data_IF_955692918961
#
_entry.id   IF_955692918961
#
_cell.length_a   1.000
_cell.length_b   1.000
_cell.length_c   1.000
_cell.angle_alpha   90.00
_cell.angle_beta   90.00
_cell.angle_gamma   90.00
#
_symmetry.space_group_name_H-M   'P 1'
#
loop_
_entity.id
_entity.type
_entity.pdbx_description
1 polymer ?
#
# COMPACT_ATOMS: atom_id res chain seq x y z
N UNK A 1 -23.97 10.23 -10.73
CA UNK A 1 -22.76 9.72 -9.45
C UNK A 1 -21.63 8.89 -9.98
N UNK A 2 -20.14 9.82 -9.76
CA UNK A 2 -18.89 9.36 -10.41
C UNK A 2 -18.98 8.31 -9.60
N UNK A 3 -19.11 7.11 -9.88
CA UNK A 3 -18.47 5.91 -9.60
C UNK A 3 -16.76 6.05 -9.28
N UNK A 4 -16.29 6.50 -7.72
CA UNK A 4 -15.31 6.45 -7.34
C UNK A 4 -14.63 5.37 -7.44
N UNK A 5 -14.32 5.06 -8.80
CA UNK A 5 -13.34 3.72 -9.24
C UNK A 5 -12.51 4.56 -9.84
N UNK A 6 -10.83 3.10 -9.78
CA UNK A 6 -9.75 3.43 -10.11
C UNK A 6 -10.38 4.06 -11.77
N UNK A 7 -10.06 4.68 -12.14
CA UNK A 7 -9.71 5.18 -13.91
C UNK A 7 -8.94 4.11 -14.51
N UNK A 8 -9.55 4.31 -15.94
CA UNK A 8 -8.57 3.63 -16.65
C UNK A 8 -7.86 4.57 -17.28
N UNK A 9 -6.29 4.10 -17.43
CA UNK A 9 -5.37 5.28 -18.03
C UNK A 9 -4.78 4.27 -19.41
N UNK A 10 -4.12 3.16 -19.02
CA UNK A 10 -3.01 2.73 -19.98
C UNK A 10 -3.05 1.09 -19.61
N UNK A 11 -3.12 0.42 -20.59
CA UNK A 11 -2.81 -1.02 -20.51
C UNK A 11 -0.96 -1.14 -20.78
N UNK A 12 -0.37 -1.53 -19.29
CA UNK A 12 0.89 -1.96 -19.94
C UNK A 12 1.54 -3.24 -19.29
N UNK A 13 2.37 -3.68 -19.47
CA UNK A 13 2.79 -5.16 -19.07
C UNK A 13 4.33 -4.77 -18.47
N UNK A 14 4.64 -3.63 -17.19
CA UNK A 14 6.03 -3.55 -17.01
C UNK A 14 6.56 -4.34 -16.03
N UNK A 15 8.29 -4.54 -16.52
CA UNK A 15 8.93 -5.52 -15.65
C UNK A 15 8.92 -4.42 -14.55
N UNK A 16 7.97 -4.51 -13.51
CA UNK A 16 7.92 -4.00 -11.88
C UNK A 16 9.51 -4.41 -11.37
N UNK A 17 10.22 -3.30 -10.76
CA UNK A 17 11.48 -3.26 -10.00
C UNK A 17 11.02 -2.78 -8.61
N UNK A 18 11.79 -2.90 -7.34
CA UNK A 18 11.43 -2.07 -6.17
C UNK A 18 11.94 -0.67 -6.52
N UNK A 19 11.35 0.38 -5.62
CA UNK A 19 11.69 1.61 -6.48
C UNK A 19 10.45 2.25 -7.02
N UNK A 20 10.41 1.58 -7.88
CA UNK A 20 8.76 2.01 -9.02
C UNK A 20 8.10 2.71 -8.32
N UNK A 21 7.74 4.25 -9.12
CA UNK A 21 6.34 5.06 -8.36
C UNK A 21 5.32 4.77 -9.77
N UNK A 22 4.60 4.58 -9.21
CA UNK A 22 3.25 4.29 -10.07
C UNK A 22 2.62 5.38 -9.55
N UNK A 23 1.45 5.89 -10.53
CA UNK A 23 0.45 6.80 -9.99
C UNK A 23 -1.30 5.87 -10.69
N UNK A 24 -2.09 6.49 -10.10
CA UNK A 24 -3.97 5.99 -10.52
C UNK A 24 -4.48 6.71 -10.18
N UNK A 25 -5.66 6.91 -10.95
CA UNK A 25 -6.92 7.94 -11.11
C UNK A 25 -8.02 7.72 -10.46
N UNK A 26 -8.75 8.70 -9.26
CA UNK A 26 -9.68 8.46 -8.95
C UNK A 26 -10.28 9.78 -8.73
N UNK A 27 -11.89 10.00 -9.30
CA UNK A 27 -12.38 10.75 -8.96
C UNK A 27 -11.45 12.55 -9.78
N UNK A 28 -11.01 12.15 -10.51
CA UNK A 28 -10.42 12.70 -11.74
C UNK A 28 -8.96 13.73 -11.06
N UNK A 29 -8.62 12.75 -9.58
CA UNK A 29 -7.43 13.24 -8.99
C UNK A 29 -6.45 12.39 -9.55
N UNK A 30 -5.15 12.50 -9.56
CA UNK A 30 -3.84 11.82 -9.49
C UNK A 30 -3.44 11.54 -8.16
N UNK A 31 -2.99 10.25 -8.01
CA UNK A 31 -2.47 9.62 -6.55
C UNK A 31 -1.21 8.83 -7.60
N UNK A 32 -0.17 8.80 -5.96
CA UNK A 32 0.96 7.89 -6.17
C UNK A 32 1.01 6.84 -5.33
N UNK A 33 1.79 5.51 -5.76
CA UNK A 33 2.18 4.89 -5.33
C UNK A 33 3.55 4.40 -5.25
N UNK A 34 3.96 3.69 -4.56
CA UNK A 34 5.52 3.11 -4.50
C UNK A 34 5.48 1.32 -4.62
N UNK A 35 6.32 0.79 -5.37
CA UNK A 35 6.79 -0.67 -5.31
C UNK A 35 7.64 -0.78 -4.48
N UNK A 36 7.44 -1.27 -3.57
CA UNK A 36 8.37 -1.65 -2.22
C UNK A 36 9.12 -2.37 -2.40
N UNK A 37 8.35 -3.80 -2.63
CA UNK A 37 8.90 -5.35 -2.53
C UNK A 37 8.66 -6.31 -3.92
N UNK A 38 9.37 -6.56 -4.74
CA UNK A 38 8.90 -7.41 -5.89
C UNK A 38 9.22 -8.94 -5.81
N UNK A 39 9.71 -9.29 -4.68
CA UNK A 39 10.06 -10.74 -4.52
C UNK A 39 9.60 -11.31 -3.06
N UNK A 40 8.12 -11.25 -2.92
CA UNK A 40 7.57 -12.18 -1.65
C UNK A 40 8.41 -13.67 -2.61
N UNK A 41 9.06 -14.57 -2.28
CA UNK A 41 8.89 -15.84 -2.77
C UNK A 41 7.69 -16.47 -1.76
N UNK A 42 6.64 -16.58 -3.09
CA UNK A 42 5.36 -17.87 -2.57
C UNK A 42 5.78 -18.67 -3.29
N UNK A 43 6.00 -20.01 -2.93
CA UNK A 43 5.98 -21.19 -3.69
C UNK A 43 5.23 -22.00 -4.30
N UNK A 44 3.46 -20.81 -4.03
CA UNK A 44 2.44 -21.38 -4.68
C UNK A 44 1.83 -19.98 -5.17
N UNK A 45 1.54 -19.65 -6.39
CA UNK A 45 0.16 -18.76 -7.12
C UNK A 45 1.36 -17.35 -7.18
N UNK A 46 1.87 -16.91 -8.13
CA UNK A 46 1.59 -15.71 -8.88
C UNK A 46 2.87 -14.80 -8.22
N UNK A 47 3.13 -13.65 -9.20
CA UNK A 47 4.28 -12.63 -8.65
C UNK A 47 3.30 -11.94 -8.00
N UNK A 48 4.09 -12.17 -6.53
CA UNK A 48 2.93 -10.84 -5.75
C UNK A 48 4.27 -9.85 -5.23
N UNK A 49 3.56 -8.72 -5.61
CA UNK A 49 4.17 -6.95 -5.21
C UNK A 49 3.73 -6.57 -3.97
N UNK A 50 4.72 -5.79 -3.12
CA UNK A 50 4.19 -5.21 -2.10
C UNK A 50 4.22 -3.52 -2.37
N UNK A 51 3.15 -2.74 -2.06
CA UNK A 51 3.03 -1.48 -3.12
C UNK A 51 2.78 -0.67 -1.66
N UNK A 52 3.07 0.38 -1.66
CA UNK A 52 3.00 1.83 -0.12
C UNK A 52 1.62 2.54 -1.18
N UNK A 53 0.71 2.75 -0.51
CA UNK A 53 0.06 3.69 -0.90
C UNK A 53 0.13 5.00 0.03
N UNK A 54 0.74 6.21 -0.13
CA UNK A 54 1.01 7.58 0.50
C UNK A 54 -0.39 8.11 0.08
N UNK A 55 -0.77 9.09 1.36
CA UNK A 55 -1.93 9.84 0.74
C UNK A 55 -1.56 11.81 0.03
N UNK A 56 -1.25 10.94 -1.50
CA UNK A 56 -0.30 12.28 -1.95
C UNK A 56 -1.10 12.10 -3.44
N UNK A 57 -1.65 13.33 -3.98
CA UNK A 57 -2.52 13.35 -4.74
C UNK A 57 -2.03 15.02 -5.27
N UNK A 58 -1.87 14.65 -7.06
CA UNK A 58 -1.55 15.76 -7.79
C UNK A 58 -3.30 16.14 -8.50
N UNK A 59 -2.73 17.29 -8.98
CA UNK A 59 -3.51 17.01 -10.44
C UNK A 59 -2.94 16.40 -11.62
N UNK A 60 -1.74 16.55 -12.09
CA UNK A 60 -1.22 15.61 -13.00
C UNK A 60 -0.49 14.87 -12.98
N UNK A 61 0.20 13.85 -13.50
CA UNK A 61 1.09 12.99 -13.45
C UNK A 61 2.51 13.47 -13.36
N UNK A 62 2.56 14.63 -14.12
CA UNK A 62 3.95 15.52 -14.26
C UNK A 62 4.03 16.19 -13.19
N UNK A 63 3.18 16.60 -12.04
CA UNK A 63 3.14 17.20 -11.08
C UNK A 63 3.97 16.52 -9.91
N UNK A 64 4.41 14.81 -9.77
CA UNK A 64 5.11 14.42 -9.30
C UNK A 64 6.57 14.67 -8.04
N UNK A 65 6.56 14.56 -7.13
CA UNK A 65 7.66 15.31 -6.42
C UNK A 65 8.03 13.86 -5.47
N UNK A 66 9.35 13.36 -5.72
CA UNK A 66 10.09 12.58 -4.55
C UNK A 66 10.14 12.87 -3.99
N UNK A 67 10.23 14.00 -2.79
CA UNK A 67 10.30 14.64 -2.11
C UNK A 67 9.49 14.30 -0.90
N UNK A 68 8.20 15.39 -1.62
CA UNK A 68 6.80 15.18 -0.96
C UNK A 68 6.24 13.69 -0.96
N UNK A 69 6.29 12.69 -1.76
CA UNK A 69 5.88 11.01 -1.74
C UNK A 69 6.75 10.35 -0.34
N UNK A 70 8.42 10.95 -0.55
CA UNK A 70 9.25 9.86 0.46
C UNK A 70 8.78 10.19 1.97
N UNK A 71 8.24 12.32 1.95
CA UNK A 71 8.25 12.94 3.61
C UNK A 71 6.71 12.24 3.92
N UNK A 72 5.74 12.05 2.81
CA UNK A 72 4.26 11.81 3.17
C UNK A 72 4.35 10.36 3.84
N UNK A 73 5.38 8.98 2.73
CA UNK A 73 5.46 7.76 3.75
C UNK A 73 6.68 7.82 5.07
N UNK A 74 7.13 8.72 5.47
CA UNK A 74 7.60 8.82 6.24
C UNK A 74 7.06 9.14 8.09
N UNK A 75 5.88 9.95 7.27
CA UNK A 75 4.82 10.54 8.16
C UNK A 75 4.09 9.83 8.99
N UNK A 76 4.21 8.47 8.25
CA UNK A 76 3.22 7.72 8.62
C UNK A 76 1.99 7.55 7.64
N UNK A 77 1.98 8.74 6.60
CA UNK A 77 0.34 9.13 6.06
C UNK A 77 0.30 8.07 4.82
N UNK A 78 -0.26 6.91 5.36
CA UNK A 78 -0.78 5.99 3.59
C UNK A 78 -2.33 6.19 3.86
N UNK A 79 -2.62 6.01 2.99
CA UNK A 79 -4.26 5.86 2.36
C UNK A 79 -4.71 4.22 3.03
N UNK A 80 -3.86 2.84 2.88
CA UNK A 80 -3.98 1.96 3.64
C UNK A 80 -2.67 1.61 4.04
N UNK A 81 -2.72 0.19 4.97
CA UNK A 81 -1.46 -0.44 5.44
C UNK A 81 -0.80 -0.66 4.12
N UNK A 82 0.42 -0.80 3.85
CA UNK A 82 1.58 -1.69 3.10
C UNK A 82 0.86 -2.70 2.74
N UNK A 83 0.56 -3.16 1.24
CA UNK A 83 -0.66 -4.30 1.37
C UNK A 83 0.21 -4.98 -0.12
N UNK A 84 -0.05 -6.20 -0.42
CA UNK A 84 0.19 -7.10 -1.17
C UNK A 84 -1.06 -6.70 -2.70
N UNK A 85 -0.35 -6.62 -3.59
CA UNK A 85 -0.98 -7.27 -5.17
C UNK A 85 -0.21 -7.28 -6.03
N UNK A 86 -0.62 -8.15 -7.19
CA UNK A 86 -0.35 -8.86 -8.47
C UNK A 86 0.12 -7.84 -9.36
N UNK A 87 0.49 -8.02 -10.71
CA UNK A 87 0.56 -6.90 -11.91
C UNK A 87 -0.52 -7.29 -12.53
N UNK A 88 -2.20 -7.43 -12.22
CA UNK A 88 -3.47 -7.54 -12.90
C UNK A 88 -3.54 -5.80 -13.13
N UNK A 89 -3.55 -5.15 -11.92
CA UNK A 89 -3.79 -3.62 -12.16
C UNK A 89 -3.14 -3.13 -13.20
N UNK A 90 -2.01 -2.99 -13.68
CA UNK A 90 -1.04 -2.72 -14.84
C UNK A 90 -1.67 -3.35 -15.89
N UNK A 91 -1.90 -4.29 -16.00
CA UNK A 91 -2.51 -4.95 -17.09
C UNK A 91 -3.84 -4.39 -17.82
N UNK A 92 -4.31 -4.49 -16.67
CA UNK A 92 -5.97 -4.22 -16.73
C UNK A 92 -6.09 -2.56 -17.29
N UNK A 93 -4.70 -1.83 -16.68
CA UNK A 93 -4.92 -0.43 -17.40
C UNK A 93 -5.27 0.83 -16.57
N UNK A 94 -4.88 0.63 -14.86
CA UNK A 94 -5.82 1.12 -13.86
C UNK A 94 -4.41 2.15 -13.92
N UNK A 95 -3.15 1.37 -13.30
CA UNK A 95 -1.48 1.78 -13.16
C UNK A 95 -0.44 1.84 -14.22
N UNK A 96 0.14 3.17 -14.04
CA UNK A 96 1.22 3.18 -14.74
C UNK A 96 2.34 3.76 -13.99
N UNK A 97 3.68 3.18 -14.18
CA UNK A 97 4.74 4.07 -13.72
C UNK A 97 5.46 4.57 -14.35
N UNK A 98 5.66 5.79 -13.30
CA UNK A 98 6.53 7.13 -14.01
C UNK A 98 7.76 7.43 -13.98
N UNK A 99 8.35 6.72 -12.54
CA UNK A 99 9.45 6.90 -12.02
C UNK A 99 10.17 5.68 -11.16
N UNK A 100 11.37 6.13 -10.50
CA UNK A 100 11.77 5.53 -9.36
C UNK A 100 12.87 6.44 -8.73
N UNK A 101 12.52 5.39 -7.51
CA UNK A 101 12.64 5.85 -6.31
C UNK A 101 14.03 4.87 -5.73
N UNK A 102 15.47 5.37 -5.17
CA UNK A 102 15.90 4.64 -4.18
C UNK A 102 15.57 4.11 -3.70
N UNK A 103 15.04 3.24 -2.73
CA UNK A 103 14.53 2.52 -1.52
C UNK A 103 15.63 2.86 -0.52
N UNK A 104 16.84 2.95 -0.70
CA UNK A 104 17.59 3.36 0.51
C UNK A 104 17.73 4.21 1.26
N UNK A 105 16.69 5.48 0.42
CA UNK A 105 16.45 6.89 1.01
C UNK A 105 15.57 6.61 1.71
N UNK A 106 14.46 5.73 2.07
CA UNK A 106 13.47 5.79 2.77
C UNK A 106 12.93 4.55 3.58
N UNK A 107 13.32 4.54 5.16
CA UNK A 107 13.29 3.64 5.99
C UNK A 107 12.28 3.41 6.48
N UNK A 108 11.44 2.59 5.52
CA UNK A 108 10.26 2.40 5.74
C UNK A 108 9.77 1.50 6.63
N UNK A 109 11.09 0.54 6.88
CA UNK A 109 10.61 -0.54 7.76
C UNK A 109 11.37 0.18 9.46
N UNK A 110 11.52 1.45 9.51
CA UNK A 110 11.63 1.89 10.61
C UNK A 110 10.49 2.45 11.09
N UNK A 111 9.46 2.95 10.13
CA UNK A 111 8.08 3.21 10.30
C UNK A 111 7.03 2.43 10.08
N UNK A 112 6.95 1.26 9.44
CA UNK A 112 5.79 0.36 9.48
C UNK A 112 6.55 -1.23 10.30
N UNK A 113 5.73 -1.73 11.03
CA UNK A 113 6.14 -3.41 11.11
C UNK A 113 5.45 -4.46 9.85
N UNK A 114 6.32 -5.26 9.45
CA UNK A 114 5.70 -5.94 7.99
C UNK A 114 5.39 -7.58 9.22
N UNK A 115 4.47 -7.77 9.37
CA UNK A 115 3.58 -9.33 9.87
C UNK A 115 3.82 -10.02 8.32
N UNK A 116 5.35 -10.63 8.58
CA UNK A 116 5.71 -11.86 7.84
C UNK A 116 7.02 -12.35 8.72
N UNK A 117 6.31 -14.03 8.99
CA UNK A 117 7.39 -14.95 9.53
C UNK A 117 8.37 -15.35 8.42
N UNK A 118 9.86 -14.56 8.30
CA UNK A 118 10.90 -14.42 7.79
C UNK A 118 11.65 -13.97 7.78
N UNK A 119 12.42 -14.12 6.39
CA UNK A 119 13.41 -12.92 5.95
C UNK A 119 12.51 -12.92 4.08
N UNK A 120 13.07 -11.68 3.55
CA UNK A 120 12.73 -11.47 2.37
C UNK A 120 14.10 -11.49 1.91
N UNK A 121 14.74 -11.98 0.83
CA UNK A 121 15.80 -12.56 -0.53
C UNK A 121 15.30 -11.44 -2.43
N UNK A 122 16.29 -11.45 -2.40
CA UNK A 122 16.51 -11.04 -4.00
C UNK A 122 16.84 -12.58 -4.57
N UNK A 123 17.06 -12.44 -6.05
CA UNK A 123 16.92 -13.70 -6.81
C UNK A 123 17.77 -14.41 -6.85
N UNK A 124 18.96 -14.26 -5.99
CA UNK A 124 20.35 -14.72 -5.98
C UNK A 124 20.25 -15.06 -4.52
N UNK A 125 19.43 -15.30 -3.72
CA UNK A 125 19.69 -15.24 -2.20
C UNK A 125 19.92 -14.43 -1.58
N UNK A 126 20.17 -13.29 -1.79
CA UNK A 126 20.61 -12.28 -0.82
C UNK A 126 20.00 -11.56 -0.07
N UNK A 127 20.00 -11.74 1.50
CA UNK A 127 18.84 -11.03 2.14
C UNK A 127 18.95 -9.80 1.58
N UNK A 128 17.44 -9.16 1.70
CA UNK A 128 17.33 -7.57 0.91
C UNK A 128 16.37 -7.15 2.64
N UNK A 129 16.02 -7.80 3.52
CA UNK A 129 15.33 -7.49 4.82
C UNK A 129 15.32 -8.82 5.78
N UNK A 130 15.23 -8.59 6.72
CA UNK A 130 15.08 -9.53 7.97
C UNK A 130 13.93 -8.85 8.13
N UNK A 131 12.48 -9.80 8.35
CA UNK A 131 11.13 -9.45 8.57
C UNK A 131 10.72 -9.79 9.83
N UNK A 132 11.93 -11.24 10.74
CA UNK A 132 11.69 -11.06 11.56
C UNK A 132 12.36 -11.10 12.81
N UNK A 133 10.61 -9.58 13.36
CA UNK A 133 10.98 -8.84 14.57
C UNK A 133 10.86 -9.97 15.59
N UNK A 134 12.15 -9.96 16.42
CA UNK A 134 11.97 -10.12 17.94
C UNK A 134 10.85 -9.05 18.45
N UNK A 135 10.65 -9.83 19.48
CA UNK A 135 9.06 -8.54 20.28
C UNK A 135 9.53 -8.26 21.11
N UNK A 136 10.61 -7.53 21.18
CA UNK A 136 11.37 -6.30 21.69
C UNK A 136 11.77 -5.00 21.08
N UNK A 137 11.72 -4.97 20.15
CA UNK A 137 11.52 -3.30 19.74
C UNK A 137 10.33 -2.62 20.33
N UNK A 138 10.21 -1.73 21.40
CA UNK A 138 8.82 -1.09 21.81
C UNK A 138 8.44 0.10 20.88
N UNK A 139 9.51 0.32 20.31
CA UNK A 139 8.81 1.83 19.73
C UNK A 139 8.32 2.36 17.68
N UNK A 140 8.31 1.02 17.43
CA UNK A 140 7.69 1.09 15.80
C UNK A 140 6.26 0.97 16.11
N UNK A 141 5.36 1.57 15.18
CA UNK A 141 4.13 1.17 15.30
C UNK A 141 3.84 -0.23 14.72
N UNK A 142 3.04 -1.34 15.28
CA UNK A 142 2.84 -2.31 14.74
C UNK A 142 1.87 -2.11 13.72
N UNK A 143 2.00 -1.50 12.42
CA UNK A 143 1.14 -1.51 11.40
C UNK A 143 1.18 -3.03 10.78
N UNK A 144 0.10 -3.98 10.99
CA UNK A 144 0.52 -5.19 10.62
C UNK A 144 0.12 -5.48 8.62
N UNK A 145 1.21 -5.51 8.29
CA UNK A 145 0.92 -5.68 6.69
C UNK A 145 -0.49 -6.94 6.42
N UNK A 146 -1.26 -6.39 5.59
CA UNK A 146 -2.24 -7.11 5.01
C UNK A 146 -2.24 -7.50 3.62
N UNK A 147 -3.30 -8.86 3.08
CA UNK A 147 -3.51 -9.14 2.46
C UNK A 147 -3.04 -10.39 1.78
N UNK A 148 -4.47 -11.11 2.21
CA UNK A 148 -4.36 -12.44 1.38
C UNK A 148 -3.88 -12.97 0.09
N UNK A 149 -2.67 -13.60 -0.28
CA UNK A 149 -2.52 -13.67 -2.09
C UNK A 149 -3.14 -14.61 -2.43
N UNK A 150 -3.91 -13.76 -3.72
CA UNK A 150 -4.78 -14.63 -4.78
C UNK A 150 -5.12 -13.75 -6.03
N UNK A 151 -5.11 -14.26 -7.23
CA UNK A 151 -5.40 -13.74 -8.46
C UNK A 151 -6.24 -12.50 -8.57
N UNK A 152 -7.44 -12.52 -7.00
CA UNK A 152 -8.19 -11.20 -7.30
C UNK A 152 -7.24 -10.31 -6.36
N UNK A 153 -6.46 -10.57 -5.94
CA UNK A 153 -5.53 -8.98 -4.81
C UNK A 153 -5.46 -7.88 -5.74
N UNK A 154 -5.53 -7.67 -6.89
CA UNK A 154 -5.76 -6.84 -7.22
C UNK A 154 -7.13 -5.85 -7.19
N UNK A 155 -8.12 -6.67 -7.00
CA UNK A 155 -9.87 -6.19 -7.02
C UNK A 155 -9.42 -5.45 -5.44
N UNK A 156 -8.98 -5.90 -4.19
CA UNK A 156 -8.88 -5.15 -3.06
C UNK A 156 -8.22 -4.06 -3.05
N UNK A 157 -7.49 -3.13 -3.96
CA UNK A 157 -6.69 -2.15 -3.78
C UNK A 157 -7.63 -1.07 -4.16
N UNK A 158 -8.36 -1.17 -4.61
CA UNK A 158 -9.40 -0.40 -5.16
C UNK A 158 -10.52 0.11 -3.96
N UNK A 159 -10.95 -0.94 -3.58
CA UNK A 159 -11.71 -0.44 -1.70
C UNK A 159 -10.32 -0.33 -0.97
N UNK A 160 -9.52 -1.02 -1.20
CA UNK A 160 -8.70 -0.20 0.15
C UNK A 160 -8.12 1.49 -0.27
N UNK A 161 -7.83 1.47 -1.65
CA UNK A 161 -8.04 3.29 -1.66
C UNK A 161 -9.46 3.89 -1.63
N UNK A 162 -10.01 3.43 -2.02
CA UNK A 162 -11.41 4.04 -1.62
C UNK A 162 -11.96 4.34 -0.12
N UNK A 163 -11.54 3.32 0.60
CA UNK A 163 -11.73 3.06 2.03
C UNK A 163 -10.12 4.24 2.53
N UNK A 164 -9.21 3.98 2.02
CA UNK A 164 -8.28 5.11 2.60
C UNK A 164 -8.56 6.77 2.29
N UNK A 165 -9.63 6.88 1.15
CA UNK A 165 -9.80 8.45 0.69
C UNK A 165 -10.84 8.62 1.29
N UNK A 166 -12.08 7.65 2.55
CA UNK A 166 -13.12 7.88 2.99
C UNK A 166 -14.33 8.07 2.05
N UNK A 167 -14.04 7.39 0.56
CA UNK A 167 -15.17 7.36 0.07
C UNK A 167 -16.10 6.35 -0.16
N UNK A 168 -17.05 6.10 -0.78
CA UNK A 168 -18.02 5.22 -0.74
C UNK A 168 -17.35 3.80 -1.34
N UNK A 169 -17.73 2.38 -0.42
CA UNK A 169 -17.27 1.46 -0.80
C UNK A 169 -18.31 0.57 -1.06
N UNK A 170 -18.36 -0.66 -1.13
CA UNK A 170 -19.05 -2.21 -1.04
C UNK A 170 -18.47 -2.94 0.87
N UNK A 171 -19.55 -2.33 1.01
CA UNK A 171 -19.80 -2.95 2.81
C UNK A 171 -19.71 -4.18 2.45
N UNK A 172 -19.67 -5.01 1.83
CA UNK A 172 -19.59 -6.73 1.75
C UNK A 172 -18.46 -7.29 1.88
N UNK A 173 -17.66 -6.58 1.37
CA UNK A 173 -16.09 -6.74 1.12
C UNK A 173 -14.97 -7.11 2.43
N UNK A 174 -15.71 -6.40 3.29
CA UNK A 174 -15.11 -6.44 4.34
C UNK A 174 -13.23 -6.62 4.83
N UNK A 175 -12.65 -5.75 3.71
CA UNK A 175 -11.20 -5.64 3.56
C UNK A 175 -10.43 -5.67 5.14
N UNK A 176 -10.97 -5.11 5.87
CA UNK A 176 -10.29 -5.05 7.30
C UNK A 176 -10.99 -5.81 8.49
N UNK A 177 -11.36 -6.79 8.45
CA UNK A 177 -12.55 -7.95 9.29
C UNK A 177 -11.14 -8.02 10.09
N UNK A 178 -10.18 -8.17 9.65
CA UNK A 178 -8.70 -8.73 11.14
C UNK A 178 -8.18 -7.01 11.63
N UNK A 179 -8.91 -6.24 11.23
CA UNK A 179 -8.66 -5.15 11.91
C UNK A 179 -9.84 -4.73 12.96
N UNK A 180 -10.96 -5.78 12.96
CA UNK A 180 -11.41 -4.96 14.22
C UNK A 180 -11.12 -5.51 15.39
N UNK A 181 -10.02 -6.18 15.44
CA UNK A 181 -9.42 -6.59 16.68
C UNK A 181 -7.98 -5.86 17.27
N UNK A 182 -7.85 -4.84 15.64
CA UNK A 182 -6.36 -4.26 16.12
C UNK A 182 -6.51 -2.97 17.61
N UNK A 183 -7.65 -2.89 17.74
CA UNK A 183 -7.23 -1.38 18.75
C UNK A 183 -6.88 -2.21 20.18
N UNK A 184 -6.91 -3.50 20.35
CA UNK A 184 -6.51 -4.14 21.70
C UNK A 184 -4.83 -4.10 21.79
N UNK A 185 -4.29 -3.41 21.03
CA UNK A 185 -2.79 -3.42 21.02
C UNK A 185 -2.38 -1.75 20.51
N UNK A 186 -3.29 -0.97 20.54
CA UNK A 186 -2.61 0.82 20.65
C UNK A 186 -4.07 1.51 21.60
N UNK A 187 -3.44 2.78 21.20
CA UNK A 187 -4.32 3.64 21.91
C UNK A 187 -5.32 4.44 20.71
N UNK A 188 -6.56 4.50 21.23
CA UNK A 188 -6.93 5.26 19.84
C UNK A 188 -6.37 6.85 19.24
N UNK A 189 -5.67 7.13 19.83
CA UNK A 189 -4.86 8.41 19.56
C UNK A 189 -3.68 7.64 18.27
N UNK A 190 -3.33 6.54 17.94
CA UNK A 190 -2.20 6.16 17.70
C UNK A 190 -2.79 5.10 16.30
N UNK A 191 -4.11 5.57 16.61
CA UNK A 191 -4.66 5.02 15.13
C UNK A 191 -4.52 5.54 13.99
N UNK A 192 -4.15 4.85 12.61
CA UNK A 192 -4.29 5.35 11.38
C UNK A 192 -5.81 5.44 10.78
N UNK A 193 -5.64 7.13 10.64
CA UNK A 193 -7.80 7.05 10.16
C UNK A 193 -8.33 5.94 9.22
N UNK A 194 -7.47 5.37 8.01
CA UNK A 194 -8.26 4.37 7.45
C UNK A 194 -8.53 3.03 8.18
N UNK A 195 -7.96 2.96 9.50
CA UNK A 195 -8.67 1.77 10.91
C UNK A 195 -10.37 2.46 10.87
N UNK A 196 -10.43 3.77 11.34
CA UNK A 196 -11.18 4.62 11.58
C UNK A 196 -12.41 4.46 10.48
N UNK A 197 -12.33 4.90 9.38
CA UNK A 197 -12.91 4.71 7.72
C UNK A 197 -13.67 2.90 8.00
N UNK A 198 -12.60 2.05 8.26
CA UNK A 198 -12.82 0.40 8.19
C UNK A 198 -14.18 0.14 9.02
N UNK A 199 -14.18 0.57 9.71
CA UNK A 199 -15.25 0.64 11.04
C UNK A 199 -16.35 1.16 10.87
N UNK A 200 -16.85 1.93 9.97
CA UNK A 200 -17.71 3.03 10.34
C UNK A 200 -18.18 3.84 11.03
N UNK A 201 -16.61 4.57 11.20
CA UNK A 201 -16.52 5.96 12.25
C UNK A 201 -15.36 6.89 11.86
N UNK A 202 -15.71 7.29 10.52
CA UNK A 202 -14.57 7.83 9.30
C UNK A 202 -14.33 9.38 9.87
N UNK A 203 -13.09 8.93 10.01
CA UNK A 203 -12.01 10.32 10.98
C UNK A 203 -11.92 11.71 9.35
N UNK A 204 -12.50 12.57 9.46
CA UNK A 204 -12.34 13.46 8.33
C UNK A 204 -10.54 13.81 8.75
N UNK A 205 -9.60 13.39 8.16
CA UNK A 205 -8.63 14.84 8.35
C UNK A 205 -8.84 15.45 7.69
N UNK A 206 -8.46 16.68 8.15
CA UNK A 206 -8.26 18.27 7.20
C UNK A 206 -7.46 18.24 6.71
#
# INVERSE_FOLDING_TARGET
>A
MTANKLEFIRKTRPKLKAGNVFYYRINNKVYFGLVFITKAEYDYVGIAFIVVLPNYAAQQPSDFSPETLIETIQKGDLLAPPTNINQRAWTMGYFNVIDHIDLSSIPILDTYRMNHSGFLYDRWGKMLFDLRYDVHTPDIPNILFLGDMGIYAHEGIEYLIQLGLGLDYDAREKPYDFYESYPKNFSEEDLPYWYFNSIGKPLVKP
#
